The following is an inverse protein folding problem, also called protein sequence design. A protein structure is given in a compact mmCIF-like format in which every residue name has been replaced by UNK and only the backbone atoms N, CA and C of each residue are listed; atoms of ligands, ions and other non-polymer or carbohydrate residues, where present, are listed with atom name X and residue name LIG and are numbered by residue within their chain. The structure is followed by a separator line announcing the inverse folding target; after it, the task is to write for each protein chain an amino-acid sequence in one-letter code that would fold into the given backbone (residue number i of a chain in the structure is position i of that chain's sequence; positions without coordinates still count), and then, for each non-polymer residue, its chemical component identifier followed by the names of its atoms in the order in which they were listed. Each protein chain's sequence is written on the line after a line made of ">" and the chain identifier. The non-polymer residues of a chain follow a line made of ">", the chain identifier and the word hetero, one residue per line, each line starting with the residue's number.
data_IF_311589248066
#
_entry.id   IF_311589248066
#
_cell.length_a   1.000
_cell.length_b   1.000
_cell.length_c   1.000
_cell.angle_alpha   90.00
_cell.angle_beta   90.00
_cell.angle_gamma   90.00
#
_symmetry.space_group_name_H-M   'P 1'
#
loop_
_entity.id
_entity.type
_entity.pdbx_description
1 polymer ?
#
# COMPACT_ATOMS: atom_id res chain seq x y z
N UNK A 1 12.87 7.93 27.00
CA UNK A 1 13.09 6.40 26.10
C UNK A 1 13.64 7.28 24.57
N UNK A 2 15.10 6.94 24.42
CA UNK A 2 15.07 7.36 22.77
C UNK A 2 14.21 6.95 21.78
N UNK A 3 13.63 7.85 20.89
CA UNK A 3 12.98 7.21 19.93
C UNK A 3 13.41 6.10 18.92
N UNK A 4 14.40 6.09 19.11
CA UNK A 4 14.98 5.14 18.46
C UNK A 4 14.95 3.62 18.78
N UNK A 5 14.56 3.52 19.94
CA UNK A 5 14.43 1.91 20.35
C UNK A 5 12.65 2.15 20.60
N UNK A 6 11.32 2.83 20.38
CA UNK A 6 10.41 3.08 21.24
C UNK A 6 9.63 2.24 19.72
N UNK A 7 9.81 2.37 18.45
CA UNK A 7 9.20 1.78 17.53
C UNK A 7 9.76 0.03 17.45
N UNK A 8 10.93 -0.39 18.03
CA UNK A 8 11.54 -1.69 18.11
C UNK A 8 10.83 -2.42 19.46
N UNK A 9 10.07 -1.53 20.65
CA UNK A 9 9.83 -2.17 21.46
C UNK A 9 8.66 -2.37 20.98
N UNK A 10 8.00 -1.14 20.31
CA UNK A 10 6.35 -1.63 20.03
C UNK A 10 6.21 -2.85 18.49
N UNK A 11 6.83 -3.20 18.51
CA UNK A 11 6.83 -4.27 17.35
C UNK A 11 7.33 -5.06 18.10
N UNK A 12 8.51 -5.56 19.00
CA UNK A 12 8.52 -6.65 20.01
C UNK A 12 7.68 -7.17 20.93
N UNK A 13 6.17 -6.11 21.34
CA UNK A 13 5.39 -6.21 21.67
C UNK A 13 3.56 -6.11 20.92
N UNK A 14 4.18 -7.04 19.97
CA UNK A 14 3.26 -7.29 18.69
C UNK A 14 2.49 -8.37 19.44
N UNK A 15 1.18 -8.61 19.10
CA UNK A 15 0.25 -9.35 19.78
C UNK A 15 0.02 -10.38 17.98
N UNK A 16 0.39 -11.88 18.17
CA UNK A 16 0.81 -12.71 17.00
C UNK A 16 -0.46 -13.88 17.25
N UNK A 17 -0.57 -14.33 18.87
CA UNK A 17 -1.67 -15.31 19.04
C UNK A 17 -3.26 -15.03 19.56
N UNK A 18 -4.15 -15.55 19.49
CA UNK A 18 -5.39 -15.44 19.97
C UNK A 18 -5.74 -14.98 21.16
N UNK A 19 -4.84 -15.72 22.26
CA UNK A 19 -5.00 -15.57 23.41
C UNK A 19 -4.19 -14.32 24.10
N UNK A 20 -3.33 -13.67 23.52
CA UNK A 20 -2.81 -12.33 23.89
C UNK A 20 -3.88 -10.85 23.37
N UNK A 21 -4.95 -11.17 22.46
CA UNK A 21 -5.83 -10.15 22.26
C UNK A 21 -6.80 -9.52 23.25
N UNK A 22 -6.71 -8.37 23.51
CA UNK A 22 -8.03 -7.58 24.45
C UNK A 22 -9.39 -8.50 24.15
N UNK A 23 -9.93 -9.13 25.51
CA UNK A 23 -11.38 -9.35 24.99
C UNK A 23 -12.26 -8.49 24.52
N UNK A 24 -12.34 -7.00 24.37
CA UNK A 24 -13.18 -6.42 23.59
C UNK A 24 -13.23 -6.32 22.09
N UNK A 25 -11.85 -7.07 21.59
CA UNK A 25 -11.88 -6.96 20.17
C UNK A 25 -11.67 -8.44 19.79
N UNK A 26 -11.92 -9.29 20.59
CA UNK A 26 -12.24 -10.84 20.21
C UNK A 26 -13.23 -11.21 19.39
N UNK A 27 -13.59 -11.45 18.33
CA UNK A 27 -15.04 -12.15 18.54
C UNK A 27 -15.14 -13.49 18.76
N UNK A 28 -13.93 -14.52 18.50
CA UNK A 28 -13.92 -16.00 18.33
C UNK A 28 -12.63 -16.22 18.15
N UNK A 29 -11.64 -16.64 19.14
CA UNK A 29 -10.75 -17.44 19.36
C UNK A 29 -10.32 -18.74 18.93
N UNK A 30 -11.14 -19.46 18.89
CA UNK A 30 -11.16 -20.65 17.88
C UNK A 30 -10.96 -20.38 16.55
N UNK A 31 -11.82 -19.37 15.57
CA UNK A 31 -11.51 -19.12 14.36
C UNK A 31 -10.44 -18.15 14.20
N UNK A 32 -9.98 -17.34 15.22
CA UNK A 32 -8.67 -16.49 14.83
C UNK A 32 -7.78 -17.55 14.74
N UNK A 33 -7.34 -18.64 15.77
CA UNK A 33 -6.40 -19.27 15.36
C UNK A 33 -6.39 -20.33 14.34
N UNK A 34 -7.21 -21.23 14.00
CA UNK A 34 -7.73 -21.46 12.77
C UNK A 34 -7.34 -20.74 11.81
N UNK A 35 -7.25 -19.33 11.64
CA UNK A 35 -7.06 -18.68 10.50
C UNK A 35 -5.45 -18.69 10.30
N UNK A 36 -4.79 -18.17 11.55
CA UNK A 36 -3.67 -17.77 11.83
C UNK A 36 -2.33 -19.11 11.48
N UNK A 37 -3.25 -20.47 11.19
CA UNK A 37 -2.41 -21.69 11.05
C UNK A 37 -2.22 -21.57 9.51
N UNK A 38 -2.94 -20.94 8.81
CA UNK A 38 -2.26 -20.76 7.15
C UNK A 38 -2.04 -19.12 6.99
N UNK A 39 -2.60 -18.25 7.76
CA UNK A 39 -2.01 -16.92 7.30
C UNK A 39 -2.05 -15.73 8.62
N UNK A 40 -0.73 -15.74 8.81
CA UNK A 40 -0.07 -15.02 10.42
C UNK A 40 -0.77 -14.09 10.99
N UNK A 41 -1.11 -13.71 11.88
CA UNK A 41 -1.38 -12.54 12.49
C UNK A 41 -0.50 -11.65 13.05
N UNK A 42 -0.06 -10.81 12.95
CA UNK A 42 0.85 -9.46 13.79
C UNK A 42 0.14 -8.51 13.98
N UNK A 43 -0.27 -7.58 14.76
CA UNK A 43 -0.90 -6.04 14.90
C UNK A 43 0.10 -5.49 16.16
N UNK A 44 0.41 -4.26 16.30
CA UNK A 44 1.57 -3.98 17.34
C UNK A 44 0.70 -2.92 18.51
N UNK A 45 0.87 -2.45 19.40
CA UNK A 45 0.15 -2.22 19.84
C UNK A 45 -0.27 -0.84 19.63
N UNK A 46 0.33 0.28 18.95
CA UNK A 46 -0.06 1.48 18.43
C UNK A 46 -1.06 1.11 17.17
N UNK A 47 -1.39 0.53 16.27
CA UNK A 47 -2.44 -0.05 15.79
C UNK A 47 -3.75 -0.97 16.09
N UNK A 48 -3.24 -1.25 16.95
CA UNK A 48 -4.06 -1.96 18.20
C UNK A 48 -5.08 -1.13 18.88
N UNK A 49 -4.23 0.01 19.39
CA UNK A 49 -5.15 1.23 20.13
C UNK A 49 -6.05 1.70 19.02
N UNK A 50 -6.31 1.43 17.60
CA UNK A 50 -6.75 2.48 16.85
C UNK A 50 -8.30 1.37 16.49
N UNK A 51 -8.70 -0.01 17.37
CA UNK A 51 -9.68 -0.23 16.99
C UNK A 51 -10.27 -0.28 18.33
N UNK A 52 -11.47 0.38 17.55
CA UNK A 52 -12.71 0.88 18.84
C UNK A 52 -13.28 -0.34 18.78
N UNK A 53 -13.55 -0.67 18.05
CA UNK A 53 -15.23 -2.28 18.38
C UNK A 53 -14.60 -3.33 17.46
N UNK A 54 -15.43 -4.44 17.70
CA UNK A 54 -15.67 -5.40 16.59
C UNK A 54 -16.00 -4.97 15.67
N UNK A 55 -15.19 -5.66 14.22
CA UNK A 55 -16.13 -5.36 13.41
C UNK A 55 -15.92 -3.64 12.34
N UNK A 56 -15.33 -3.35 13.36
CA UNK A 56 -14.98 -1.59 12.53
C UNK A 56 -13.72 -2.14 11.35
N UNK A 57 -13.41 -0.67 10.96
CA UNK A 57 -12.96 -0.55 9.41
C UNK A 57 -11.37 -0.64 10.12
N UNK A 58 -11.03 -0.63 10.98
CA UNK A 58 -9.96 -0.59 11.53
C UNK A 58 -9.38 -2.17 11.84
N UNK A 59 -10.20 -2.76 13.15
CA UNK A 59 -10.40 -4.26 12.89
C UNK A 59 -10.53 -4.98 12.09
N UNK A 60 -10.90 -4.72 10.66
CA UNK A 60 -11.24 -5.60 9.66
C UNK A 60 -9.80 -5.73 9.11
N UNK A 61 -9.50 -4.80 8.85
CA UNK A 61 -7.97 -5.01 8.01
C UNK A 61 -6.72 -5.60 9.08
N UNK A 62 -7.02 -6.14 10.18
CA UNK A 62 -6.50 -6.29 11.54
C UNK A 62 -6.42 -7.72 11.78
N UNK A 63 -7.08 -7.87 12.00
CA UNK A 63 -8.16 -9.33 12.90
C UNK A 63 -8.50 -10.10 12.10
N UNK A 64 -8.31 -11.15 12.26
CA UNK A 64 -8.30 -12.60 11.09
C UNK A 64 -9.97 -12.81 11.53
N UNK A 65 -10.23 -13.25 10.13
CA UNK A 65 -11.79 -13.74 9.95
C UNK A 65 -11.49 -15.23 9.17
N UNK A 66 -12.55 -16.25 9.84
CA UNK A 66 -12.72 -17.31 9.18
C UNK A 66 -13.33 -17.46 7.32
N UNK A 67 -13.63 -16.34 6.86
CA UNK A 67 -14.52 -16.17 5.66
C UNK A 67 -12.71 -16.02 5.35
N UNK A 68 -11.32 -15.68 5.57
CA UNK A 68 -9.71 -15.75 5.00
C UNK A 68 -9.91 -17.52 4.59
N UNK A 69 -10.51 -18.51 4.90
CA UNK A 69 -10.31 -19.72 4.62
C UNK A 69 -11.30 -20.34 3.61
N UNK A 70 -12.37 -19.44 3.40
CA UNK A 70 -13.29 -20.08 2.42
C UNK A 70 -12.60 -20.32 1.16
N UNK A 71 -13.14 -20.91 0.49
CA UNK A 71 -12.23 -21.92 -0.75
C UNK A 71 -13.02 -21.18 -1.86
N UNK A 72 -12.34 -20.85 -2.72
CA UNK A 72 -12.59 -19.85 -4.14
C UNK A 72 -11.84 -19.70 -5.37
N UNK A 73 -12.46 -19.21 -6.50
CA UNK A 73 -11.80 -19.24 -7.61
C UNK A 73 -9.99 -18.78 -7.33
N UNK A 74 -9.70 -17.95 -6.48
CA UNK A 74 -8.59 -17.22 -6.43
C UNK A 74 -7.31 -17.48 -6.62
N UNK A 75 -6.16 -16.82 -6.74
CA UNK A 75 -4.68 -17.39 -6.60
C UNK A 75 -3.99 -17.16 -5.53
N UNK A 76 -3.56 -17.85 -4.99
CA UNK A 76 -2.37 -17.08 -4.33
C UNK A 76 -1.00 -15.95 -4.99
N UNK A 77 -1.04 -16.06 -6.30
CA UNK A 77 0.12 -15.34 -7.19
C UNK A 77 -1.13 -15.01 -8.10
N UNK A 78 -2.10 -13.93 -8.06
CA UNK A 78 -2.68 -13.52 -9.54
C UNK A 78 -2.18 -12.68 -10.43
N UNK A 79 -0.84 -12.15 -10.19
CA UNK A 79 -0.32 -10.95 -10.15
C UNK A 79 0.95 -11.45 -10.87
N UNK A 80 1.00 -12.76 -10.88
CA UNK A 80 2.47 -13.78 -11.57
C UNK A 80 3.37 -12.98 -10.87
N UNK A 81 4.00 -12.59 -9.66
CA UNK A 81 5.02 -11.89 -9.77
C UNK A 81 6.43 -13.16 -9.85
N UNK A 82 6.02 -14.51 -9.25
CA UNK A 82 6.85 -15.86 -9.02
C UNK A 82 7.85 -15.64 -10.67
N UNK A 83 6.82 -15.35 -11.64
CA UNK A 83 7.19 -15.88 -13.10
C UNK A 83 7.45 -14.86 -13.75
N UNK A 84 7.39 -13.44 -13.02
CA UNK A 84 7.88 -12.43 -13.53
C UNK A 84 9.66 -11.95 -12.51
N UNK A 85 9.48 -13.26 -12.19
CA UNK A 85 10.80 -12.61 -11.36
C UNK A 85 12.32 -13.29 -12.23
N UNK A 86 12.77 -12.79 -12.78
CA UNK A 86 14.32 -12.98 -13.98
C UNK A 86 14.85 -13.56 -11.97
N UNK A 87 15.19 -12.40 -11.19
CA UNK A 87 16.12 -13.34 -9.87
C UNK A 87 15.02 -12.99 -8.54
N UNK A 88 16.04 -13.51 -8.16
CA UNK A 88 15.45 -14.02 -6.28
C UNK A 88 14.76 -12.41 -5.80
N UNK A 89 13.99 -11.92 -5.57
CA UNK A 89 13.45 -10.59 -5.00
C UNK A 89 13.39 -9.81 -6.03
N UNK A 90 13.69 -9.83 -7.15
CA UNK A 90 13.02 -8.48 -8.39
C UNK A 90 12.03 -8.90 -9.09
N UNK A 91 10.95 -8.48 -9.24
CA UNK A 91 9.57 -7.98 -10.27
C UNK A 91 10.10 -7.40 -11.12
N UNK A 92 10.20 -8.03 -12.55
CA UNK A 92 10.50 -7.07 -13.66
C UNK A 92 9.51 -7.54 -15.02
N UNK A 93 8.27 -6.56 -14.22
CA UNK A 93 6.92 -6.42 -15.16
C UNK A 93 6.83 -5.53 -16.74
N UNK A 94 7.48 -4.31 -16.13
CA UNK A 94 7.88 -3.00 -17.18
C UNK A 94 8.82 -3.06 -17.42
N UNK A 95 9.46 -2.21 -18.75
CA UNK A 95 10.43 -2.39 -19.04
C UNK A 95 11.34 -1.35 -18.57
N UNK A 96 10.86 -0.34 -18.00
CA UNK A 96 12.10 0.62 -17.27
C UNK A 96 11.39 0.50 -15.69
N UNK A 97 11.19 -0.28 -15.13
CA UNK A 97 11.25 -0.22 -13.76
C UNK A 97 11.22 -1.42 -13.30
N UNK A 98 11.65 -2.25 -11.94
CA UNK A 98 11.58 -3.60 -11.17
C UNK A 98 10.72 -2.88 -9.48
N UNK A 99 10.13 -4.02 -9.45
CA UNK A 99 9.94 -3.88 -8.23
C UNK A 99 11.04 -5.29 -6.82
N UNK A 100 11.85 -4.27 -6.10
CA UNK A 100 12.47 -5.36 -5.33
C UNK A 100 11.85 -5.43 -3.92
N UNK A 101 12.12 -7.10 -3.68
CA UNK A 101 11.51 -7.26 -2.48
C UNK A 101 12.43 -7.45 -1.21
N UNK A 102 12.62 -6.18 -0.53
CA UNK A 102 13.59 -6.33 0.19
C UNK A 102 13.42 -6.89 2.03
N UNK A 103 12.07 -7.24 2.19
CA UNK A 103 11.63 -7.44 3.70
C UNK A 103 10.76 -8.82 3.22
N UNK A 104 10.09 -9.57 4.14
CA UNK A 104 8.82 -10.16 4.39
C UNK A 104 8.21 -10.07 5.38
N UNK A 105 8.92 -9.23 6.14
CA UNK A 105 7.77 -8.73 7.49
C UNK A 105 7.88 -7.29 7.58
N UNK A 106 6.20 -7.37 8.17
CA UNK A 106 5.60 -6.00 8.04
C UNK A 106 5.41 -5.47 9.77
N UNK A 107 4.81 -4.11 10.18
CA UNK A 107 4.53 -3.74 11.31
C UNK A 107 2.86 -4.25 11.52
N UNK A 108 2.21 -4.51 10.89
CA UNK A 108 1.02 -5.06 11.00
C UNK A 108 0.91 -6.06 9.62
N UNK A 109 0.14 -7.22 10.27
CA UNK A 109 -0.09 -7.88 8.47
C UNK A 109 -1.55 -7.75 8.60
N UNK A 110 -1.74 -6.99 7.15
CA UNK A 110 -2.86 -6.56 6.79
C UNK A 110 -3.73 -7.92 6.24
N UNK A 111 -5.04 -8.15 6.12
CA UNK A 111 -5.93 -8.92 6.42
C UNK A 111 -6.49 -8.89 4.81
N UNK A 112 -5.79 -7.78 3.79
CA UNK A 112 -6.34 -7.73 2.76
C UNK A 112 -4.66 -7.84 2.01
N UNK A 113 -4.02 -8.07 2.22
CA UNK A 113 -2.44 -7.83 1.81
C UNK A 113 -2.43 -8.90 0.46
N UNK A 114 -1.98 -8.17 -0.86
CA UNK A 114 -2.20 -8.81 -2.33
C UNK A 114 -0.58 -9.48 -1.93
N UNK A 115 0.27 -9.97 -1.23
CA UNK A 115 1.71 -10.85 -0.78
C UNK A 115 1.32 -11.53 0.34
N UNK A 116 -0.27 -12.23 0.64
CA UNK A 116 -1.01 -12.32 2.02
C UNK A 116 0.15 -14.54 1.92
N UNK A 117 0.19 -14.83 0.84
CA UNK A 117 1.23 -15.78 0.55
C UNK A 117 2.81 -16.37 0.85
N UNK A 118 3.50 -15.10 1.09
CA UNK A 118 4.79 -14.75 1.61
C UNK A 118 4.79 -14.13 2.49
N UNK A 119 4.14 -13.02 3.27
CA UNK A 119 4.29 -12.18 4.21
C UNK A 119 4.43 -12.82 5.92
N UNK A 120 5.31 -12.96 6.49
CA UNK A 120 5.38 -13.81 7.97
C UNK A 120 5.38 -15.26 7.47
N UNK A 121 5.50 -15.42 6.00
CA UNK A 121 5.64 -16.79 6.26
C UNK A 121 7.06 -17.25 5.64
N UNK A 122 7.46 -16.37 5.26
CA UNK A 122 9.27 -16.32 4.88
C UNK A 122 10.35 -15.93 5.30
N UNK A 123 11.38 -16.06 5.53
CA UNK A 123 12.55 -15.36 5.83
C UNK A 123 12.67 -14.13 5.41
N UNK A 124 13.36 -12.81 5.81
CA UNK A 124 13.91 -11.78 4.85
C UNK A 124 14.56 -12.24 3.75
N UNK A 125 14.57 -11.79 2.85
CA UNK A 125 15.56 -11.89 1.79
C UNK A 125 17.13 -11.62 2.55
N UNK A 126 17.88 -12.40 2.37
CA UNK A 126 19.27 -12.67 3.31
C UNK A 126 20.24 -11.96 2.13
N UNK A 127 21.22 -11.28 2.81
CA UNK A 127 22.39 -10.21 1.73
C UNK A 127 22.79 -10.77 0.95
N UNK A 128 22.95 -12.53 0.29
CA UNK A 128 23.05 -12.91 -0.99
C UNK A 128 21.90 -13.02 -1.90
N UNK A 129 20.73 -12.64 -1.68
CA UNK A 129 19.62 -12.19 -2.24
C UNK A 129 19.46 -10.72 -2.83
N UNK A 130 19.93 -10.17 -2.17
CA UNK A 130 19.87 -8.48 -2.03
C UNK A 130 20.78 -8.24 -3.34
N UNK A 131 22.28 -8.84 -2.95
CA UNK A 131 23.31 -8.75 -3.63
C UNK A 131 22.82 -8.90 -5.28
N UNK A 132 22.19 -10.21 -5.15
CA UNK A 132 21.69 -10.78 -6.92
C UNK A 132 20.88 -9.67 -7.54
N UNK A 133 20.33 -8.87 -6.62
CA UNK A 133 19.04 -8.10 -6.95
C UNK A 133 19.66 -6.79 -7.40
N UNK A 134 21.04 -6.55 -6.61
CA UNK A 134 21.76 -5.24 -7.14
C UNK A 134 22.33 -5.46 -8.22
N UNK A 135 22.83 -6.45 -8.35
CA UNK A 135 23.77 -6.66 -9.48
C UNK A 135 22.89 -6.91 -10.97
N UNK A 136 21.42 -7.53 -10.74
CA UNK A 136 20.38 -7.67 -11.80
C UNK A 136 20.39 -5.98 -12.09
N UNK A 137 19.89 -5.16 -11.41
CA UNK A 137 19.52 -3.47 -11.84
C UNK A 137 20.97 -3.25 -12.52
N UNK A 138 22.11 -3.47 -11.73
CA UNK A 138 23.32 -2.98 -12.15
C UNK A 138 23.80 -3.27 -14.18
N UNK A 139 23.31 -4.36 -14.17
CA UNK A 139 23.24 -5.40 -15.35
C UNK A 139 21.92 -4.49 -16.55
N UNK A 140 21.18 -4.42 -16.43
CA UNK A 140 20.26 -4.11 -17.32
C UNK A 140 20.05 -2.30 -16.99
N UNK A 141 20.55 -1.60 -18.36
CA UNK A 141 20.41 -0.43 -18.26
C UNK A 141 19.07 0.30 -18.91
N UNK A 142 18.38 -0.58 -18.92
CA UNK A 142 16.88 -0.09 -19.68
C UNK A 142 15.99 0.18 -18.08
N UNK A 143 16.52 -0.22 -16.86
CA UNK A 143 15.87 -0.01 -15.49
C UNK A 143 16.21 1.34 -15.16
N UNK A 144 15.32 2.33 -15.03
CA UNK A 144 15.48 3.70 -14.51
C UNK A 144 14.70 4.05 -13.26
N UNK A 145 13.87 3.31 -12.70
CA UNK A 145 13.12 3.43 -11.37
C UNK A 145 12.52 1.77 -10.92
N UNK A 146 13.48 1.75 -9.40
CA UNK A 146 13.76 0.98 -8.82
C UNK A 146 12.58 1.15 -7.46
N UNK A 147 11.53 0.21 -7.27
CA UNK A 147 10.81 -0.11 -5.73
C UNK A 147 11.01 -0.74 -4.97
N UNK A 148 11.62 -0.49 -3.84
CA UNK A 148 12.04 -1.28 -2.91
C UNK A 148 9.85 -1.33 -2.33
N UNK A 149 9.98 -2.61 -1.80
CA UNK A 149 8.93 -3.26 -1.21
C UNK A 149 9.11 -4.79 -0.34
N UNK A 150 8.00 -5.63 -1.05
CA UNK A 150 8.25 -6.59 0.11
C UNK A 150 7.12 -6.94 0.92
N UNK A 151 7.33 -7.05 2.08
CA UNK A 151 6.71 -6.80 3.02
C UNK A 151 6.66 -5.31 3.46
N UNK A 152 7.61 -4.60 4.44
CA UNK A 152 8.04 -3.54 4.30
C UNK A 152 8.99 -2.81 4.25
N UNK A 153 9.74 -2.47 3.65
CA UNK A 153 11.01 -1.64 3.73
C UNK A 153 11.70 -1.31 4.72
N UNK A 154 10.94 -0.32 5.10
CA UNK A 154 11.10 0.32 6.42
C UNK A 154 11.35 -0.36 7.88
N UNK A 155 10.95 -1.71 7.48
CA UNK A 155 11.24 -2.63 8.77
C UNK A 155 12.92 -2.78 8.71
N UNK A 156 13.28 -2.90 8.04
CA UNK A 156 14.96 -2.85 7.69
C UNK A 156 15.55 -1.98 8.76
N UNK A 157 16.80 -2.41 9.31
CA UNK A 157 17.54 -1.42 10.15
C UNK A 157 18.13 -0.16 9.54
N UNK A 158 17.98 0.66 10.12
CA UNK A 158 18.78 2.14 9.18
C UNK A 158 19.86 2.06 8.54
N UNK A 159 20.85 1.03 8.86
CA UNK A 159 22.15 1.29 7.90
C UNK A 159 22.53 0.06 6.99
N UNK A 160 21.39 -0.90 6.97
CA UNK A 160 21.09 -1.95 6.17
C UNK A 160 20.11 -1.24 4.75
N UNK A 161 19.39 -0.07 5.08
CA UNK A 161 18.47 0.54 4.35
C UNK A 161 19.53 1.70 3.71
N UNK A 162 20.50 2.21 4.36
CA UNK A 162 21.46 3.63 3.92
C UNK A 162 22.02 2.70 2.86
N UNK A 163 22.50 1.57 3.45
CA UNK A 163 23.52 0.90 2.35
C UNK A 163 23.16 0.42 1.09
N UNK A 164 21.93 -0.35 0.83
CA UNK A 164 20.91 -0.81 0.49
C UNK A 164 21.00 0.88 -1.06
N UNK A 165 20.17 1.88 -0.46
CA UNK A 165 19.92 3.19 -0.70
C UNK A 165 21.31 3.47 -1.72
N UNK A 166 22.61 3.48 -1.17
CA UNK A 166 23.47 3.71 -1.66
C UNK A 166 24.18 3.17 -2.85
N UNK A 167 23.83 1.60 -2.70
CA UNK A 167 24.25 0.99 -4.06
C UNK A 167 23.37 1.03 -5.26
N UNK A 168 22.25 1.12 -4.80
CA UNK A 168 21.14 1.23 -6.16
C UNK A 168 21.35 2.98 -6.95
N UNK A 169 21.63 3.99 -5.61
CA UNK A 169 21.68 5.33 -6.12
C UNK A 169 22.83 5.48 -6.66
N UNK A 170 24.03 4.33 -6.75
CA UNK A 170 25.33 4.67 -7.41
C UNK A 170 25.34 3.73 -8.66
N UNK A 171 23.97 3.51 -8.95
CA UNK A 171 23.66 2.98 -10.40
C UNK A 171 23.84 3.90 -11.26
N UNK A 172 24.38 4.30 -12.32
CA UNK A 172 24.30 5.68 -13.26
C UNK A 172 22.68 5.88 -14.05
N UNK A 173 22.32 4.66 -14.49
CA UNK A 173 21.03 4.80 -14.98
C UNK A 173 19.49 4.70 -14.40
N UNK A 174 20.03 4.21 -12.75
CA UNK A 174 18.88 4.63 -12.03
C UNK A 174 18.29 6.02 -11.68
N UNK A 175 17.89 6.33 -11.87
CA UNK A 175 17.06 7.54 -11.88
C UNK A 175 16.34 8.08 -10.64
N UNK A 176 15.52 7.48 -10.30
CA UNK A 176 14.20 6.89 -9.40
C UNK A 176 14.21 6.35 -8.51
N UNK A 177 14.19 5.98 -7.02
CA UNK A 177 14.45 5.41 -6.01
C UNK A 177 13.04 5.49 -5.29
N UNK A 178 12.17 4.43 -5.03
CA UNK A 178 10.67 4.94 -4.38
C UNK A 178 10.41 3.65 -3.31
N UNK A 179 10.39 3.60 -2.06
CA UNK A 179 9.87 2.87 -1.40
C UNK A 179 8.19 3.07 -0.67
N UNK A 180 7.87 1.30 -0.91
CA UNK A 180 6.50 1.41 -0.45
C UNK A 180 6.31 0.39 0.85
N UNK A 181 5.88 1.77 1.46
CA UNK A 181 5.54 0.99 2.88
C UNK A 181 4.57 1.90 3.98
N UNK A 182 4.10 1.00 4.39
CA UNK A 182 2.72 1.11 5.72
C UNK A 182 2.74 1.63 6.80
N UNK A 183 4.49 1.74 7.12
CA UNK A 183 4.51 1.84 8.45
C UNK A 183 4.65 3.39 8.77
N UNK A 184 4.25 4.53 7.72
CA UNK A 184 4.02 5.90 8.33
C UNK A 184 2.62 5.79 8.66
N UNK A 185 1.47 4.91 8.46
CA UNK A 185 0.55 4.54 8.92
C UNK A 185 -0.27 3.51 10.06
N UNK A 186 1.01 2.64 10.07
CA UNK A 186 0.67 1.47 11.00
C UNK A 186 2.00 0.96 12.39
N UNK A 187 2.91 1.80 12.02
CA UNK A 187 3.98 2.13 12.81
C UNK A 187 5.03 3.64 12.66
N UNK A 188 4.59 4.59 12.88
CA UNK A 188 4.68 6.11 12.56
C UNK A 188 5.68 6.37 13.56
N UNK A 189 5.87 5.55 14.72
CA UNK A 189 7.16 5.83 15.51
C UNK A 189 8.81 5.42 15.12
N UNK A 190 8.79 4.42 13.83
CA UNK A 190 9.57 4.38 12.94
C UNK A 190 10.07 5.16 12.13
N UNK A 191 9.27 6.77 12.06
CA UNK A 191 9.78 7.86 11.46
C UNK A 191 10.78 8.29 12.06
N UNK A 192 12.04 8.09 12.32
CA UNK A 192 13.04 8.97 13.70
C UNK A 192 14.22 9.92 13.27
N UNK A 193 14.35 10.33 13.56
CA UNK A 193 15.33 11.76 13.26
C UNK A 193 16.45 10.73 12.59
N UNK A 194 17.02 9.35 13.36
CA UNK A 194 18.43 8.47 12.15
C UNK A 194 17.36 8.26 11.00
N UNK A 195 16.53 7.95 10.59
CA UNK A 195 16.12 7.27 9.54
C UNK A 195 15.85 8.45 8.54
N UNK A 196 15.42 9.54 9.30
CA UNK A 196 15.33 10.88 8.73
C UNK A 196 16.74 11.14 8.00
N UNK A 197 17.79 11.14 8.61
CA UNK A 197 19.13 11.34 8.35
C UNK A 197 19.78 10.44 7.11
N UNK A 198 19.40 9.01 7.16
CA UNK A 198 19.12 8.13 6.18
C UNK A 198 19.02 8.90 4.40
N UNK A 199 17.51 8.70 4.33
CA UNK A 199 16.21 8.64 3.84
C UNK A 199 17.08 10.33 2.88
N UNK A 200 17.54 11.56 3.46
CA UNK A 200 17.75 12.67 3.35
C UNK A 200 18.93 12.62 2.07
N UNK A 201 19.61 11.67 2.20
CA UNK A 201 20.95 11.33 1.51
C UNK A 201 20.63 10.88 0.00
N UNK A 202 19.59 10.86 -0.48
CA UNK A 202 19.31 9.62 -1.85
C UNK A 202 17.86 10.56 -2.31
N UNK A 203 17.88 11.80 -1.84
CA UNK A 203 17.16 12.49 -3.13
C UNK A 203 17.42 12.58 -4.46
N UNK A 204 16.30 12.70 -5.40
CA UNK A 204 14.86 13.06 -5.26
C UNK A 204 14.34 11.33 -4.76
N UNK A 205 14.00 11.04 -3.50
CA UNK A 205 13.21 10.06 -3.20
C UNK A 205 11.77 9.88 -3.00
N UNK A 206 11.22 9.06 -3.42
CA UNK A 206 9.73 8.80 -3.13
C UNK A 206 9.44 7.72 -2.04
N UNK A 207 8.39 7.79 -1.54
CA UNK A 207 7.37 7.26 -0.32
C UNK A 207 6.06 6.86 -0.86
N UNK A 208 5.76 5.65 -1.07
CA UNK A 208 3.93 5.53 -1.23
C UNK A 208 4.09 5.12 -0.20
N UNK A 209 2.90 5.32 0.98
CA UNK A 209 2.36 4.45 2.13
C UNK A 209 0.88 4.10 2.00
N UNK A 210 0.45 3.37 2.68
CA UNK A 210 -0.86 2.93 2.62
C UNK A 210 -2.20 3.36 3.61
N UNK A 211 -2.97 4.27 3.63
CA UNK A 211 -4.22 4.38 4.16
C UNK A 211 -5.21 3.89 3.70
N UNK A 212 -5.92 3.62 4.09
CA UNK A 212 -7.31 2.92 4.01
C UNK A 212 -8.52 3.67 4.47
N UNK A 213 -8.62 3.88 6.12
CA UNK A 213 -9.51 4.48 6.67
C UNK A 213 -9.05 5.80 7.31
N UNK A 214 -9.67 6.89 6.88
CA UNK A 214 -9.41 8.16 7.79
C UNK A 214 -9.35 8.12 9.33
N UNK A 215 -9.62 6.99 9.97
CA UNK A 215 -9.21 6.99 11.47
C UNK A 215 -7.71 6.66 11.48
N UNK A 216 -7.45 6.23 10.84
CA UNK A 216 -5.67 5.61 10.60
C UNK A 216 -5.00 6.91 10.40
N UNK A 217 -5.44 8.10 10.12
CA UNK A 217 -4.82 9.30 10.41
C UNK A 217 -4.95 10.01 11.49
N UNK A 218 -3.94 9.60 12.47
CA UNK A 218 -3.79 10.32 13.72
C UNK A 218 -3.03 11.15 13.91
N UNK A 219 -2.78 12.17 14.97
CA UNK A 219 -1.95 12.92 15.79
C UNK A 219 -0.80 12.05 15.12
N UNK A 220 -0.21 11.09 15.55
CA UNK A 220 1.26 10.04 15.33
C UNK A 220 1.56 10.06 13.83
N UNK A 221 0.63 9.82 13.35
CA UNK A 221 0.54 9.14 12.01
C UNK A 221 0.62 10.67 10.82
N UNK A 222 0.59 11.60 11.28
CA UNK A 222 0.26 12.82 11.02
C UNK A 222 1.87 13.61 11.12
N UNK A 223 2.31 13.19 12.38
CA UNK A 223 3.48 14.39 12.41
C UNK A 223 4.37 12.91 11.78
N UNK A 224 4.61 12.05 11.76
CA UNK A 224 5.49 10.92 11.27
C UNK A 224 5.22 11.63 9.34
N UNK A 225 4.20 11.99 9.19
CA UNK A 225 4.26 11.98 7.34
C UNK A 225 4.75 13.59 7.17
N UNK A 226 4.33 14.70 8.22
CA UNK A 226 4.81 15.86 8.21
C UNK A 226 6.57 15.70 8.01
N UNK A 227 7.07 15.05 9.06
CA UNK A 227 8.55 14.74 9.21
C UNK A 227 9.18 14.08 8.20
N UNK A 228 8.78 13.40 7.26
CA UNK A 228 8.92 12.94 5.54
C UNK A 228 8.85 13.81 4.89
N UNK A 229 7.72 14.75 4.61
CA UNK A 229 7.59 15.93 4.23
C UNK A 229 8.37 16.98 4.07
N UNK A 230 9.11 17.29 4.90
CA UNK A 230 9.72 18.03 5.55
C UNK A 230 11.42 18.17 5.80
N UNK A 231 11.40 16.73 5.13
CA UNK A 231 12.92 16.13 4.73
C UNK A 231 13.03 15.73 3.35
N UNK A 232 11.97 16.43 2.73
CA UNK A 232 11.86 16.85 1.29
C UNK A 232 11.25 15.43 0.59
N UNK A 233 11.31 14.51 0.99
CA UNK A 233 10.52 13.31 0.62
C UNK A 233 9.04 13.24 -0.10
N UNK A 234 9.17 12.85 -1.07
CA UNK A 234 7.57 13.26 -1.76
C UNK A 234 6.57 12.02 -1.44
N UNK A 235 5.27 12.65 -0.92
CA UNK A 235 4.76 11.40 -0.36
C UNK A 235 3.37 10.84 -1.22
N UNK A 236 3.25 9.62 -1.86
CA UNK A 236 2.00 9.29 -2.24
C UNK A 236 1.51 8.65 -1.33
N UNK A 237 -0.10 8.07 -1.34
CA UNK A 237 -0.77 7.18 -0.98
C UNK A 237 -1.56 6.09 -1.80
N UNK A 238 -1.41 5.17 -1.65
CA UNK A 238 -1.78 3.47 -2.24
C UNK A 238 -2.96 3.14 -1.41
N UNK A 239 -4.26 3.46 -1.50
CA UNK A 239 -5.00 3.11 -0.59
C UNK A 239 -5.86 1.83 -1.55
N UNK A 240 -6.33 1.18 -0.91
CA UNK A 240 -7.15 -0.36 -1.75
C UNK A 240 -8.44 -0.01 -1.13
N UNK A 241 -9.19 -0.21 -2.07
CA UNK A 241 -11.07 0.33 -2.12
C UNK A 241 -11.25 -1.19 -1.47
N UNK A 242 -12.08 -1.64 -0.25
CA UNK A 242 -12.34 -2.40 0.72
C UNK A 242 -13.62 -2.28 1.11
N UNK A 243 -14.18 -3.41 0.89
CA UNK A 243 -15.92 -3.67 1.39
C UNK A 243 -15.85 -3.84 3.07
N UNK A 244 -16.91 -2.89 3.34
CA UNK A 244 -16.64 -2.52 4.58
C UNK A 244 -16.17 -1.63 5.44
N UNK A 245 -15.17 -1.66 5.08
CA UNK A 245 -14.25 -0.48 5.38
C UNK A 245 -13.67 0.53 4.29
N UNK A 246 -14.01 1.39 3.24
CA UNK A 246 -13.60 2.26 2.79
C UNK A 246 -14.43 2.23 1.24
N UNK A 247 -15.35 1.19 0.87
CA UNK A 247 -16.31 1.22 -0.36
C UNK A 247 -17.45 2.20 -0.12
N UNK A 248 -18.11 3.49 0.50
CA UNK A 248 -18.04 4.37 0.60
C UNK A 248 -18.17 5.51 -0.11
N UNK A 249 -18.35 6.82 -1.13
CA UNK A 249 -18.08 7.64 -1.26
C UNK A 249 -17.97 9.01 -0.33
N UNK A 250 -18.38 9.14 0.95
CA UNK A 250 -18.18 9.79 1.97
C UNK A 250 -17.09 9.31 2.42
N UNK A 251 -16.81 8.07 2.76
CA UNK A 251 -15.68 7.76 3.60
C UNK A 251 -14.06 8.38 2.74
N UNK A 252 -14.41 7.75 1.53
CA UNK A 252 -13.46 7.58 0.59
C UNK A 252 -13.04 9.54 0.10
N UNK A 253 -14.20 10.28 0.06
CA UNK A 253 -13.57 11.67 -0.13
C UNK A 253 -12.94 12.31 1.16
N UNK A 254 -13.38 11.94 2.80
CA UNK A 254 -12.88 11.97 3.97
C UNK A 254 -11.53 11.77 3.89
N UNK A 255 -11.06 10.58 3.71
CA UNK A 255 -10.16 10.44 3.61
C UNK A 255 -8.59 10.64 2.71
N UNK A 256 -9.26 11.06 1.50
CA UNK A 256 -8.64 11.43 0.59
C UNK A 256 -8.37 13.30 0.50
N UNK A 257 -9.57 13.92 1.32
CA UNK A 257 -8.86 15.22 1.88
C UNK A 257 -8.44 15.02 2.96
N UNK A 258 -7.97 14.64 3.81
CA UNK A 258 -7.52 14.18 5.20
C UNK A 258 -5.99 13.89 4.55
N UNK A 259 -5.38 13.15 3.71
CA UNK A 259 -4.48 12.69 2.96
C UNK A 259 -3.72 13.84 2.46
N UNK A 260 -4.67 14.92 1.80
CA UNK A 260 -3.88 16.30 1.36
C UNK A 260 -3.17 17.14 2.19
N UNK A 261 -4.03 17.03 3.20
CA UNK A 261 -4.40 17.87 4.70
C UNK A 261 -2.63 17.53 4.75
N UNK A 262 -2.13 16.71 5.39
CA UNK A 262 -0.82 16.12 5.46
C UNK A 262 -0.06 15.96 4.81
N UNK A 263 -0.24 16.80 3.50
CA UNK A 263 0.95 16.80 2.44
C UNK A 263 1.40 15.36 1.92
N UNK A 264 0.08 14.59 1.56
CA UNK A 264 0.59 13.00 0.99
C UNK A 264 -0.68 13.05 -0.49
N UNK A 265 0.39 12.94 -1.28
CA UNK A 265 -0.89 12.64 -2.55
C UNK A 265 -1.63 11.68 -2.48
N UNK A 266 -2.69 11.44 -2.33
CA UNK A 266 -3.93 10.18 -3.06
C UNK A 266 -2.90 9.88 -4.99
N UNK A 267 -2.45 9.07 -4.54
CA UNK A 267 -1.79 8.46 -6.15
C UNK A 267 -3.21 7.20 -6.55
N UNK A 268 -2.79 6.31 -6.11
CA UNK A 268 -4.18 5.05 -6.11
C UNK A 268 -4.61 4.83 -5.83
N UNK A 269 -5.99 4.57 -6.24
CA UNK A 269 -6.96 3.78 -5.56
C UNK A 269 -7.41 2.58 -6.05
N UNK A 270 -6.10 1.29 -5.72
CA UNK A 270 -6.46 -0.24 -5.78
C UNK A 270 -7.46 -0.79 -5.85
N UNK A 271 -8.44 -1.60 -7.11
CA UNK A 271 -9.16 -2.25 -7.11
C UNK A 271 -8.31 -3.26 -6.37
N UNK A 272 -8.99 -4.23 -5.02
CA UNK A 272 -8.44 -5.49 -4.56
C UNK A 272 -8.15 -6.47 -5.53
N UNK A 273 -6.55 -6.85 -5.36
CA UNK A 273 -6.34 -8.38 -6.13
C UNK A 273 -6.90 -9.25 -5.44
N UNK A 274 -7.35 -10.46 -6.83
CA UNK A 274 -7.81 -11.88 -6.61
C UNK A 274 -7.09 -13.09 -5.77
N UNK A 275 -6.86 -12.69 -4.55
CA UNK A 275 -5.91 -13.00 -3.84
C UNK A 275 -6.55 -13.57 -2.93
N UNK A 276 -6.35 -14.79 -3.12
CA UNK A 276 -6.30 -16.36 -2.39
C UNK A 276 -6.71 -15.83 -0.16
N UNK A 277 -8.31 -15.91 -0.18
CA UNK A 277 -8.10 -15.76 1.72
C UNK A 277 -8.70 -14.33 1.61
N UNK A 278 -9.31 -13.10 -0.04
CA UNK A 278 -9.29 -11.82 0.94
C UNK A 278 -10.66 -11.33 0.07
N UNK A 279 -11.37 -12.42 -0.55
CA UNK A 279 -12.57 -12.23 -1.46
C UNK A 279 -13.81 -11.35 -0.81
N UNK A 280 -13.83 -11.45 0.99
CA UNK A 280 -15.17 -10.69 1.53
C UNK A 280 -14.70 -9.34 1.56
N UNK A 281 -13.62 -8.99 1.03
CA UNK A 281 -13.44 -7.43 0.81
C UNK A 281 -13.30 -7.06 -0.44
N UNK A 282 -13.61 -7.96 -1.55
CA UNK A 282 -14.41 -7.28 -2.98
C UNK A 282 -15.51 -6.52 -2.72
N UNK A 283 -15.63 -5.12 -3.46
CA UNK A 283 -16.25 -4.54 -4.18
C UNK A 283 -16.76 -4.97 -5.31
N UNK A 284 -17.96 -4.52 -6.33
CA UNK A 284 -18.00 -4.11 -7.20
C UNK A 284 -17.00 -3.65 -8.33
N UNK A 285 -16.31 -3.45 -9.50
CA UNK A 285 -15.84 -2.79 -10.43
C UNK A 285 -16.48 -1.26 -10.24
N UNK A 286 -17.66 -1.45 -10.87
CA UNK A 286 -18.84 -0.15 -10.83
C UNK A 286 -18.78 0.49 -9.54
N UNK A 287 -18.90 -0.45 -7.96
CA UNK A 287 -18.68 0.65 -6.66
C UNK A 287 -17.42 1.60 -7.15
N UNK A 288 -16.51 0.97 -7.64
CA UNK A 288 -15.04 2.00 -7.82
C UNK A 288 -15.23 3.29 -8.65
N UNK A 289 -15.87 2.65 -9.32
CA UNK A 289 -16.44 3.55 -10.75
C UNK A 289 -17.40 5.08 -10.08
N UNK A 290 -18.21 4.68 -9.33
CA UNK A 290 -19.09 5.42 -8.73
C UNK A 290 -18.30 6.75 -7.62
N UNK A 291 -17.69 5.62 -6.61
CA UNK A 291 -16.54 6.56 -5.91
C UNK A 291 -15.95 7.77 -6.84
N UNK A 292 -15.32 7.20 -8.11
CA UNK A 292 -14.38 8.13 -9.01
C UNK A 292 -15.40 9.11 -9.06
N UNK A 293 -16.43 9.04 -9.56
CA UNK A 293 -17.51 9.78 -9.95
C UNK A 293 -17.74 11.17 -8.87
N UNK A 294 -17.69 10.28 -8.07
CA UNK A 294 -18.39 10.92 -6.28
C UNK A 294 -17.00 12.14 -5.82
N UNK A 295 -15.65 12.13 -6.11
CA UNK A 295 -14.63 12.15 -6.32
C UNK A 295 -14.52 13.81 -7.52
N UNK A 296 -14.74 12.99 -8.23
CA UNK A 296 -13.97 14.09 -9.36
C UNK A 296 -14.99 15.67 -9.57
N UNK A 297 -14.35 16.76 -9.35
CA UNK A 297 -15.42 17.78 -9.31
C UNK A 297 -16.08 18.46 -7.38
N UNK A 298 -16.01 17.14 -6.52
CA UNK A 298 -16.20 17.57 -5.31
C UNK A 298 -15.62 17.80 -4.40
N UNK A 299 -14.34 17.37 -4.83
CA UNK A 299 -12.92 17.97 -4.37
C UNK A 299 -12.05 18.46 -4.68
N UNK A 300 -11.44 19.11 -3.97
CA UNK A 300 -9.60 19.37 -4.98
C UNK A 300 -9.32 18.12 -5.99
N UNK A 301 -8.97 18.88 -6.87
CA UNK A 301 -8.36 17.87 -8.18
C UNK A 301 -6.99 16.97 -8.00
N UNK A 302 -6.41 17.31 -6.34
CA UNK A 302 -5.50 16.94 -5.99
C UNK A 302 -5.55 15.82 -5.20
N UNK A 303 -6.75 15.59 -4.80
CA UNK A 303 -7.37 15.00 -3.57
C UNK A 303 -7.68 13.36 -4.56
N UNK A 304 -8.03 13.51 -5.81
CA UNK A 304 -8.74 12.62 -7.20
C UNK A 304 -7.62 11.47 -7.21
N UNK A 305 -7.39 10.23 -6.65
CA UNK A 305 -6.39 9.42 -6.93
C UNK A 305 -6.98 8.44 -8.42
N UNK A 306 -5.92 8.35 -9.15
CA UNK A 306 -5.58 7.13 -10.13
C UNK A 306 -6.91 5.74 -9.61
N UNK A 307 -8.06 5.29 -10.15
CA UNK A 307 -8.65 4.14 -9.66
C UNK A 307 -7.38 2.84 -10.72
N UNK A 308 -7.34 2.01 -10.41
CA UNK A 308 -6.66 1.19 -10.52
C UNK A 308 -6.68 -0.23 -10.44
N UNK A 309 -7.08 -1.05 -11.60
CA UNK A 309 -6.89 -2.90 -11.51
C UNK A 309 -5.93 -2.77 -11.97
N UNK A 310 -5.03 -4.16 -11.23
CA UNK A 310 -4.31 -4.85 -11.52
C UNK A 310 -4.82 -6.46 -12.32
N UNK A 311 -4.31 -5.92 -13.59
CA UNK A 311 -4.70 -7.17 -14.25
C UNK A 311 -3.97 -8.90 -14.34
N UNK A 312 -5.26 -10.00 -13.83
CA UNK A 312 -4.39 -11.43 -13.76
C UNK A 312 -3.49 -11.78 -14.84
N UNK A 313 -2.67 -12.85 -13.84
CA UNK A 313 -1.42 -13.30 -15.16
C UNK A 313 -0.57 -12.49 -15.07
N UNK A 314 -0.34 -10.83 -14.71
CA UNK A 314 0.78 -9.93 -14.96
C UNK A 314 0.79 -8.84 -15.93
N UNK A 315 -0.86 -8.86 -16.53
CA UNK A 315 -1.23 -7.90 -17.44
C UNK A 315 -0.76 -6.42 -17.08
N UNK A 316 -0.38 -5.95 -15.75
CA UNK A 316 -0.20 -4.84 -15.15
C UNK A 316 -1.61 -3.97 -14.88
N UNK A 317 -1.07 -2.40 -14.10
CA UNK A 317 -1.80 -1.90 -13.53
C UNK A 317 -2.79 -0.87 -15.30
N UNK A 318 -4.02 -1.01 -14.82
CA UNK A 318 -4.64 -0.15 -15.80
C UNK A 318 -5.53 0.46 -15.15
N UNK A 319 -5.69 1.79 -15.82
CA UNK A 319 -6.55 3.12 -14.81
C UNK A 319 -8.31 2.48 -15.59
N UNK A 320 -8.68 2.65 -14.54
CA UNK A 320 -10.45 2.72 -14.53
C UNK A 320 -11.05 3.85 -14.38
N UNK A 321 -11.77 5.07 -15.49
CA UNK A 321 -12.09 6.31 -15.63
C UNK A 321 -13.99 6.14 -15.59
N UNK A 322 -14.59 6.71 -14.61
CA UNK A 322 -16.01 6.91 -15.62
C UNK A 322 -15.99 7.53 -16.47
N UNK A 323 -17.38 7.66 -17.48
CA UNK A 323 -17.62 7.86 -18.54
C UNK A 323 -18.26 9.13 -18.36
N UNK A 324 -17.58 10.23 -19.08
CA UNK A 324 -17.73 11.48 -18.90
C UNK A 324 -18.11 11.93 -20.72
N UNK A 325 -17.97 11.06 -21.70
CA UNK A 325 -18.39 11.15 -23.11
C UNK A 325 -19.25 10.43 -23.55
N UNK A 326 -20.21 11.36 -23.98
CA UNK A 326 -21.54 10.91 -24.27
C UNK A 326 -21.79 10.71 -25.71
N UNK A 327 -21.40 11.38 -26.62
CA UNK A 327 -21.23 11.58 -27.77
C UNK A 327 -20.12 11.63 -28.49
N UNK A 328 -19.65 11.51 -29.34
CA UNK A 328 -18.46 11.85 -30.90
C UNK A 328 -19.24 12.13 -31.84
N UNK A 329 -18.63 13.24 -32.16
CA UNK A 329 -18.98 13.63 -33.88
C UNK A 329 -18.10 13.70 -34.53
N UNK A 330 -17.65 14.65 -35.77
CA UNK A 330 -16.92 14.76 -36.28
C UNK A 330 -16.28 16.12 -36.15
N UNK A 331 -17.20 17.48 -35.40
CA UNK A 331 -17.53 18.63 -35.59
C UNK A 331 -17.47 18.62 -34.21
N UNK A 332 -18.12 18.05 -33.04
CA UNK A 332 -18.25 18.26 -31.66
C UNK A 332 -18.41 17.07 -30.88
N UNK A 333 -17.39 17.05 -29.63
CA UNK A 333 -17.97 15.84 -28.54
C UNK A 333 -19.07 16.32 -27.49
N UNK A 334 -20.12 15.82 -26.94
CA UNK A 334 -20.54 16.10 -25.87
C UNK A 334 -20.06 15.25 -24.36
N UNK A 335 -19.28 15.95 -23.77
CA UNK A 335 -19.06 15.46 -22.58
C UNK A 335 -19.71 15.96 -21.45
N UNK A 336 -20.40 15.24 -20.21
CA UNK A 336 -20.93 15.26 -18.99
C UNK A 336 -20.27 15.54 -17.80
N UNK A 337 -20.51 16.50 -17.26
CA UNK A 337 -19.61 17.70 -16.06
C UNK A 337 -20.17 16.67 -14.75
N UNK A 338 -19.22 16.44 -13.88
CA UNK A 338 -19.51 16.51 -12.26
C UNK A 338 -21.02 16.19 -11.78
N UNK A 339 -21.67 17.99 -12.51
CA UNK A 339 -23.22 17.91 -11.90
C UNK A 339 -23.96 17.23 -13.30
N UNK A 340 -23.81 16.41 -13.81
CA UNK A 340 -24.39 16.09 -14.56
C UNK A 340 -25.11 16.90 -16.29
N UNK A 341 -24.46 17.93 -15.99
CA UNK A 341 -24.63 18.83 -17.27
C UNK A 341 -23.96 18.45 -18.60
N UNK A 342 -24.59 18.26 -19.59
CA UNK A 342 -23.99 18.25 -20.84
C UNK A 342 -23.44 19.25 -21.29
N UNK A 343 -22.30 19.21 -21.88
CA UNK A 343 -21.73 20.41 -22.94
C UNK A 343 -21.39 19.70 -24.21
N UNK A 344 -21.50 20.51 -25.02
CA UNK A 344 -20.73 20.75 -26.38
C UNK A 344 -19.37 21.18 -26.48
N UNK A 345 -18.49 20.14 -26.87
CA UNK A 345 -17.02 20.78 -27.20
C UNK A 345 -16.71 20.79 -28.25
N UNK A 346 -16.27 21.57 -29.43
CA UNK A 346 -15.65 21.69 -30.60
C UNK A 346 -14.76 21.07 -30.52
N UNK A 347 -14.58 20.19 -31.68
CA UNK A 347 -13.28 19.44 -32.61
C UNK A 347 -12.29 19.72 -33.69
N UNK A 348 -13.04 21.01 -33.79
CA UNK A 348 -12.16 21.95 -34.66
C UNK A 348 -12.43 23.52 -34.92
#
# INVERSE_FOLDING_TARGET
>A
MNDDNTWKSLLSESISLPDDLPEQIVSDRHAIDRVIRTYPMRVNPYYLSLIGDVDDPIWKQAIPSLQELEGGMWQPDPLDEESQSPVPCIIHRYPNRVVFLVSNRCAVYCRHCMRKRRVGKRESPGVQALNKGVAYIRSHTGISDVILSGGDPLLLDDSTLDGLLYRLAGIPHVRLIRIHSRVPCTLPQRITGKLLRVLKKFQPLYLNTQFNHPDEITNVSTGACRLLADAGIVLGCQTVLLKGVNDSPATMKKLMEKLVDIRIRPYYLHHPDLVQGTHHFQPDIAKGLSIMSSLRGHCSGLAVPQYMIDLPGGGGKIPLLPEYIVEKKSTFWRIRNHQGGIYEYPTH
#
